data_IF_938144734457
#
_entry.id   IF_938144734457
#
_cell.length_a   1.000
_cell.length_b   1.000
_cell.length_c   1.000
_cell.angle_alpha   90.00
_cell.angle_beta   90.00
_cell.angle_gamma   90.00
#
_symmetry.space_group_name_H-M   'P 1'
#
loop_
_entity.id
_entity.type
_entity.pdbx_description
1 polymer ?
#
# COMPACT_ATOMS: atom_id res chain seq x y z
N UNK A 1 -23.70 -8.32 0.31
CA UNK A 1 -23.92 -7.97 -1.20
C UNK A 1 -22.66 -8.52 -1.65
N UNK A 2 -22.65 -9.54 -2.92
CA UNK A 2 -20.99 -9.40 -3.66
C UNK A 2 -20.54 -8.31 -4.40
N UNK A 3 -21.48 -8.02 -4.75
CA UNK A 3 -20.83 -6.00 -5.16
C UNK A 3 -19.87 -5.37 -4.17
N UNK A 4 -20.01 -5.60 -2.74
CA UNK A 4 -19.28 -4.41 -1.78
C UNK A 4 -17.78 -5.81 -1.91
N UNK A 5 -17.87 -6.51 -1.80
CA UNK A 5 -16.69 -7.81 -1.80
C UNK A 5 -15.92 -7.53 -3.00
N UNK A 6 -16.75 -7.44 -4.47
CA UNK A 6 -15.54 -7.15 -5.65
C UNK A 6 -14.97 -5.12 -5.63
N UNK A 7 -16.01 -4.47 -5.49
CA UNK A 7 -15.72 -3.38 -5.29
C UNK A 7 -14.34 -3.14 -4.31
N UNK A 8 -14.43 -3.90 -3.11
CA UNK A 8 -13.08 -3.81 -1.95
C UNK A 8 -12.03 -4.78 -2.84
N UNK A 9 -11.84 -5.63 -3.86
CA UNK A 9 -10.64 -6.44 -4.23
C UNK A 9 -10.32 -5.59 -5.20
N UNK A 10 -10.93 -5.03 -6.05
CA UNK A 10 -10.62 -3.39 -6.85
C UNK A 10 -9.80 -2.46 -6.19
N UNK A 11 -10.59 -2.15 -5.18
CA UNK A 11 -9.82 -1.40 -3.84
C UNK A 11 -8.01 -1.82 -4.15
N UNK A 12 -8.25 -3.05 -3.36
CA UNK A 12 -6.88 -3.35 -2.75
C UNK A 12 -6.37 -3.88 -4.50
N UNK A 13 -6.36 -3.53 -5.26
CA UNK A 13 -5.48 -4.15 -6.92
C UNK A 13 -5.16 -2.45 -7.11
N UNK A 14 -6.09 -1.51 -6.79
CA UNK A 14 -5.68 -0.35 -7.26
C UNK A 14 -4.81 0.42 -6.80
N UNK A 15 -4.79 0.39 -4.88
CA UNK A 15 -3.74 0.41 -4.26
C UNK A 15 -2.38 -0.15 -4.63
N UNK A 16 -2.16 -1.56 -5.15
CA UNK A 16 -0.98 -2.38 -5.78
C UNK A 16 -0.49 -1.68 -6.50
N UNK A 17 -1.25 -1.05 -7.64
CA UNK A 17 -0.91 -0.75 -8.84
C UNK A 17 0.07 0.80 -8.58
N UNK A 18 -0.75 1.79 -7.90
CA UNK A 18 -0.48 2.79 -7.33
C UNK A 18 0.53 3.42 -6.25
N UNK A 19 0.42 2.22 -5.83
CA UNK A 19 1.98 2.28 -4.78
C UNK A 19 3.43 1.74 -5.66
N UNK A 20 3.42 0.52 -6.79
CA UNK A 20 4.31 0.16 -7.25
C UNK A 20 4.32 1.35 -8.42
N UNK A 21 3.77 1.83 -8.95
CA UNK A 21 3.78 3.01 -9.70
C UNK A 21 4.68 4.31 -9.21
N UNK A 22 4.26 4.55 -7.73
CA UNK A 22 4.88 5.72 -6.90
C UNK A 22 6.51 4.97 -6.48
N UNK A 23 6.48 3.49 -6.21
CA UNK A 23 8.03 3.51 -6.12
C UNK A 23 8.65 3.67 -6.98
N UNK A 24 8.20 3.02 -7.90
CA UNK A 24 8.95 3.27 -9.10
C UNK A 24 9.46 4.18 -9.96
N UNK A 25 8.96 5.51 -9.28
CA UNK A 25 9.07 7.10 -10.29
C UNK A 25 9.65 7.54 -8.93
N UNK A 26 9.41 6.93 -7.65
CA UNK A 26 10.14 8.05 -6.78
C UNK A 26 11.73 7.03 -6.72
N UNK A 27 11.94 5.78 -6.94
CA UNK A 27 13.22 4.85 -6.84
C UNK A 27 13.94 5.88 -8.27
N UNK A 28 13.40 6.20 -9.25
CA UNK A 28 14.16 6.44 -10.36
C UNK A 28 14.63 7.92 -10.59
N UNK A 29 14.01 8.72 -9.60
CA UNK A 29 14.66 10.20 -9.02
C UNK A 29 16.23 10.60 -8.68
N UNK A 30 16.91 10.74 -9.27
CA UNK A 30 18.35 10.84 -8.56
C UNK A 30 17.81 12.07 -7.76
N UNK A 31 17.87 12.05 -6.55
CA UNK A 31 18.07 12.81 -5.54
C UNK A 31 19.51 13.03 -5.13
N UNK A 32 20.35 14.03 -5.71
CA UNK A 32 22.22 13.96 -5.21
C UNK A 32 21.94 13.97 -4.11
N UNK A 33 21.48 14.89 -3.22
CA UNK A 33 21.93 15.29 -2.19
C UNK A 33 20.92 14.05 -0.97
N UNK A 34 22.10 13.39 0.11
CA UNK A 34 21.71 12.30 0.76
C UNK A 34 20.19 12.74 1.97
N UNK A 35 20.82 13.92 2.59
CA UNK A 35 19.93 13.83 3.51
C UNK A 35 18.29 14.46 2.93
N UNK A 36 18.13 15.34 1.70
CA UNK A 36 16.95 15.63 1.08
C UNK A 36 16.51 14.24 0.60
N UNK A 37 16.91 13.17 0.46
CA UNK A 37 16.80 11.96 0.11
C UNK A 37 16.07 11.78 1.36
N UNK A 38 16.59 11.32 2.60
CA UNK A 38 16.02 10.85 3.57
C UNK A 38 14.49 11.58 4.27
N UNK A 39 14.92 12.37 4.21
CA UNK A 39 13.82 13.73 4.36
C UNK A 39 12.57 13.23 3.65
N UNK A 40 12.62 13.25 2.54
CA UNK A 40 11.67 12.31 1.70
C UNK A 40 11.36 11.38 1.81
N UNK A 41 11.88 10.15 1.51
CA UNK A 41 11.47 8.75 2.28
C UNK A 41 11.12 8.79 3.60
N UNK A 42 11.08 9.29 4.33
CA UNK A 42 10.63 10.15 6.26
C UNK A 42 9.22 10.47 5.70
N UNK A 43 9.02 11.61 5.25
CA UNK A 43 7.90 12.39 4.53
C UNK A 43 6.93 11.56 3.68
N UNK A 44 7.18 10.63 3.07
CA UNK A 44 6.43 9.64 2.30
C UNK A 44 5.48 8.52 2.85
N UNK A 45 6.80 8.15 4.12
CA UNK A 45 6.75 7.02 5.05
C UNK A 45 5.58 7.24 5.95
N UNK A 46 5.91 8.34 6.58
CA UNK A 46 4.85 9.28 7.24
C UNK A 46 3.57 8.90 7.01
N UNK A 47 3.06 9.12 5.57
CA UNK A 47 2.06 9.58 4.95
C UNK A 47 1.19 8.01 4.41
N UNK A 48 2.16 7.15 4.45
CA UNK A 48 1.76 6.31 3.52
C UNK A 48 1.55 4.83 4.10
N UNK A 49 2.09 4.68 5.39
CA UNK A 49 2.27 3.37 6.49
C UNK A 49 0.82 3.32 6.98
N UNK A 50 0.76 4.79 7.64
CA UNK A 50 -0.50 4.99 8.76
C UNK A 50 -1.80 4.92 7.26
N UNK A 51 -1.81 5.54 6.74
CA UNK A 51 -3.11 5.02 5.46
C UNK A 51 -3.46 3.87 5.00
N UNK A 52 -2.46 2.84 5.02
CA UNK A 52 -2.09 1.78 4.53
C UNK A 52 -2.61 1.05 5.74
N UNK A 53 -1.94 0.79 6.98
CA UNK A 53 -2.20 0.38 7.99
C UNK A 53 -3.38 0.23 8.02
N UNK A 54 -4.06 1.26 8.14
CA UNK A 54 -6.00 1.65 8.22
C UNK A 54 -6.93 1.07 7.61
N UNK A 55 -6.36 1.29 6.29
CA UNK A 55 -6.78 0.68 5.04
C UNK A 55 -6.80 -1.19 5.38
N UNK A 56 -5.75 -1.77 5.51
CA UNK A 56 -5.99 -2.81 5.66
C UNK A 56 -6.48 -3.48 6.68
N UNK A 57 -6.26 -2.87 7.93
CA UNK A 57 -7.03 -2.99 9.80
C UNK A 57 -9.07 -3.24 9.30
N UNK A 58 -9.46 -1.70 8.49
CA UNK A 58 -10.78 -1.85 8.31
C UNK A 58 -11.08 -2.71 7.26
N UNK A 59 -10.68 -2.99 6.51
CA UNK A 59 -11.34 -4.22 5.52
C UNK A 59 -10.63 -5.46 5.48
N UNK A 60 -9.25 -6.16 6.27
CA UNK A 60 -9.18 -7.17 6.24
C UNK A 60 -10.42 -8.05 7.25
N UNK A 61 -10.57 -8.28 8.28
CA UNK A 61 -12.14 -8.63 8.45
C UNK A 61 -13.52 -9.20 7.43
N UNK A 62 -13.22 -8.29 6.88
CA UNK A 62 -14.35 -8.23 6.10
C UNK A 62 -14.37 -8.63 4.69
N UNK A 63 -12.75 -9.61 4.63
CA UNK A 63 -12.52 -10.26 3.84
C UNK A 63 -11.75 -11.86 3.82
N UNK A 64 -11.57 -11.69 5.38
CA UNK A 64 -11.28 -12.97 6.36
C UNK A 64 -12.14 -14.01 5.92
N UNK A 65 -13.05 -13.96 5.32
CA UNK A 65 -14.14 -15.56 5.12
C UNK A 65 -14.13 -15.71 3.81
N UNK A 66 -13.10 -14.65 2.95
CA UNK A 66 -12.57 -15.34 1.42
C UNK A 66 -11.66 -16.39 0.81
N UNK A 67 -11.60 -17.57 1.19
CA UNK A 67 -10.35 -18.11 0.61
C UNK A 67 -9.73 -17.38 -0.30
N UNK A 68 -9.73 -16.78 -1.02
CA UNK A 68 -9.11 -16.32 -1.65
C UNK A 68 -8.19 -15.21 -1.35
N UNK A 69 -8.24 -14.02 0.05
CA UNK A 69 -8.25 -12.79 0.72
C UNK A 69 -6.48 -13.19 0.30
N UNK A 70 -5.63 -13.60 0.58
CA UNK A 70 -4.06 -13.57 0.74
C UNK A 70 -3.75 -13.61 -0.46
N UNK A 71 -4.36 -13.82 -1.76
CA UNK A 71 -3.58 -13.43 -2.87
C UNK A 71 -4.25 -11.90 -4.15
N UNK A 72 -4.62 -11.39 -2.83
CA UNK A 72 -5.14 -10.02 -2.66
C UNK A 72 -4.20 -8.74 -2.25
N UNK A 73 -3.97 -9.45 -0.28
CA UNK A 73 -3.42 -8.29 0.08
C UNK A 73 -1.77 -8.96 0.17
N UNK A 74 -1.14 -8.69 -0.62
CA UNK A 74 0.27 -8.85 -1.50
C UNK A 74 1.31 -8.26 -0.86
N UNK A 75 1.23 -7.24 0.26
CA UNK A 75 2.52 -6.62 1.04
C UNK A 75 1.35 -6.51 2.51
N UNK A 76 2.46 -6.97 3.74
CA UNK A 76 2.04 -6.28 5.17
C UNK A 76 2.51 -5.45 5.36
N UNK A 77 1.83 -4.18 6.37
CA UNK A 77 2.21 -2.96 6.68
C UNK A 77 3.95 -2.85 6.77
N UNK A 78 4.34 -3.85 7.63
CA UNK A 78 5.90 -4.56 7.78
C UNK A 78 6.86 -4.25 6.29
N UNK A 79 5.75 -4.77 5.48
CA UNK A 79 6.34 -4.48 3.97
C UNK A 79 6.76 -3.59 3.15
N UNK A 80 5.96 -2.42 3.84
CA UNK A 80 5.54 -1.16 3.25
C UNK A 80 6.63 0.26 4.19
N UNK A 81 7.33 -0.72 5.41
CA UNK A 81 8.31 0.27 6.29
C UNK A 81 9.39 0.17 5.89
N UNK A 82 10.01 -0.75 4.61
CA UNK A 82 11.19 -1.10 3.86
C UNK A 82 11.52 -0.44 2.95
#
# INVERSE_FOLDING_TARGET
>A
SSALKDALKERFKNFNLTYRELYRTHTAWKVVDPHQREELQISISERVIPAYRSFVERYRVQLEGDRNFAKYVKYSPEDLEN
#
